data_IF_047952224715
#
_entry.id   IF_047952224715
#
_cell.length_a   1.000
_cell.length_b   1.000
_cell.length_c   1.000
_cell.angle_alpha   90.00
_cell.angle_beta   90.00
_cell.angle_gamma   90.00
#
_symmetry.space_group_name_H-M   'P 1'
#
loop_
_entity.id
_entity.type
_entity.pdbx_description
1 polymer ?
#
# COMPACT_ATOMS: atom_id res chain seq x y z
N UNK A 1 1.91 -12.65 -11.73
CA UNK A 1 0.68 -12.62 -11.17
C UNK A 1 -0.59 -12.57 -12.40
N UNK A 2 0.15 -12.00 -13.87
CA UNK A 2 -0.82 -11.90 -14.71
C UNK A 2 -1.29 -12.91 -15.59
N UNK A 3 -0.31 -13.67 -15.14
CA UNK A 3 -0.53 -15.46 -15.65
C UNK A 3 -1.83 -15.48 -16.34
N UNK A 4 -2.89 -15.64 -15.21
CA UNK A 4 -3.70 -16.42 -14.55
C UNK A 4 -5.56 -15.77 -14.84
N UNK A 5 -5.44 -14.72 -15.69
CA UNK A 5 -6.55 -13.96 -16.05
C UNK A 5 -7.20 -14.73 -17.56
N UNK A 6 -6.82 -14.64 -18.46
CA UNK A 6 -7.22 -15.25 -20.31
C UNK A 6 -7.28 -16.64 -20.63
N UNK A 7 -8.06 -17.13 -21.08
CA UNK A 7 -7.73 -18.31 -22.10
C UNK A 7 -7.91 -17.67 -22.90
N UNK A 8 -7.48 -16.46 -23.52
CA UNK A 8 -7.19 -15.90 -24.66
C UNK A 8 -6.84 -14.55 -24.86
N UNK A 9 -5.10 -14.36 -24.29
CA UNK A 9 -4.37 -13.52 -24.45
C UNK A 9 -3.44 -13.72 -24.96
N UNK A 10 -3.27 -12.93 -25.70
CA UNK A 10 -1.53 -12.84 -26.55
C UNK A 10 -0.49 -12.34 -26.82
N UNK A 11 0.42 -12.31 -26.55
CA UNK A 11 1.73 -11.94 -25.82
C UNK A 11 1.78 -10.46 -26.00
N UNK A 12 0.65 -9.83 -27.15
CA UNK A 12 0.69 -8.47 -27.69
C UNK A 12 -0.03 -7.81 -26.60
N UNK A 13 -0.71 -8.63 -25.64
CA UNK A 13 -2.03 -7.96 -24.59
C UNK A 13 -1.28 -7.94 -22.91
N UNK A 14 -0.30 -8.40 -22.99
CA UNK A 14 0.79 -8.56 -21.87
C UNK A 14 1.67 -7.35 -21.55
N UNK A 15 1.30 -6.43 -20.85
CA UNK A 15 1.78 -5.05 -20.49
C UNK A 15 3.90 -5.24 -20.20
N UNK A 16 4.35 -4.75 -21.27
CA UNK A 16 5.74 -4.98 -21.19
C UNK A 16 6.19 -4.08 -19.61
N UNK A 17 7.20 -4.27 -18.64
CA UNK A 17 7.51 -4.07 -17.85
C UNK A 17 7.63 -2.86 -17.26
N UNK A 18 8.27 -1.86 -18.59
CA UNK A 18 7.74 -0.50 -18.04
C UNK A 18 6.62 -0.03 -18.16
N UNK A 19 5.59 -0.77 -18.68
CA UNK A 19 4.20 0.06 -18.54
C UNK A 19 3.15 -0.69 -17.19
N UNK A 20 3.93 -1.44 -17.02
CA UNK A 20 4.21 -2.70 -15.16
C UNK A 20 4.11 -1.00 -13.97
N UNK A 21 5.59 -1.01 -14.16
CA UNK A 21 6.36 -0.06 -13.44
C UNK A 21 5.10 0.88 -13.53
N UNK A 22 5.02 1.76 -14.51
CA UNK A 22 4.31 3.03 -14.90
C UNK A 22 2.89 3.11 -14.26
N UNK A 23 2.41 1.66 -14.11
CA UNK A 23 0.87 1.29 -13.75
C UNK A 23 1.03 1.24 -12.31
N UNK A 24 1.82 0.28 -11.82
CA UNK A 24 2.36 0.36 -10.07
C UNK A 24 2.76 2.12 -9.58
N UNK A 25 3.34 2.45 -9.97
CA UNK A 25 3.85 3.71 -9.62
C UNK A 25 2.68 5.23 -9.68
N UNK A 26 1.39 4.97 -10.49
CA UNK A 26 0.18 5.46 -10.35
C UNK A 26 -0.57 5.02 -9.62
N UNK A 27 -1.05 4.14 -9.31
CA UNK A 27 -1.99 3.27 -8.81
C UNK A 27 -1.41 3.58 -7.07
N UNK A 28 -0.04 3.31 -6.85
CA UNK A 28 0.48 3.92 -5.69
C UNK A 28 0.75 5.21 -5.24
N UNK A 29 0.80 6.40 -5.99
CA UNK A 29 0.08 7.34 -6.09
C UNK A 29 -1.04 7.86 -5.53
N UNK A 30 -2.28 6.90 -6.02
CA UNK A 30 -3.74 7.20 -5.83
C UNK A 30 -4.17 6.53 -4.64
N UNK A 31 -3.11 5.63 -4.06
CA UNK A 31 -3.39 4.69 -2.87
C UNK A 31 -2.82 5.55 -2.00
N UNK A 32 -1.81 6.07 -1.77
CA UNK A 32 -0.99 6.73 -1.37
C UNK A 32 -1.87 8.28 -0.47
N UNK A 33 -2.30 8.93 -1.42
CA UNK A 33 -2.99 10.04 -1.55
C UNK A 33 -4.57 10.11 -0.59
N UNK A 34 -4.75 8.46 -1.13
CA UNK A 34 -5.82 8.61 -0.09
C UNK A 34 -5.44 8.19 1.64
N UNK A 35 -4.10 7.07 2.02
CA UNK A 35 -3.93 6.59 2.94
C UNK A 35 -3.63 8.28 3.84
N UNK A 36 -2.74 8.94 3.28
CA UNK A 36 -3.21 10.03 3.83
C UNK A 36 -3.91 10.82 4.29
N UNK A 37 -4.95 10.86 3.46
CA UNK A 37 -6.30 11.43 3.26
C UNK A 37 -6.97 10.79 4.66
N UNK A 38 -7.08 9.33 4.60
CA UNK A 38 -7.60 8.92 5.50
C UNK A 38 -6.75 8.66 7.22
N UNK A 39 -5.79 8.96 7.34
CA UNK A 39 -4.93 9.01 8.78
C UNK A 39 -5.27 10.66 9.03
N UNK A 40 -5.40 11.47 8.18
CA UNK A 40 -5.53 12.82 8.45
C UNK A 40 -7.30 13.19 8.83
N UNK A 41 -7.82 12.05 8.32
CA UNK A 41 -9.43 12.37 9.26
C UNK A 41 -9.74 11.22 10.25
N UNK A 42 -8.13 10.52 10.98
CA UNK A 42 -7.89 10.05 11.88
C UNK A 42 -9.04 10.34 13.19
N UNK A 43 -9.74 9.26 14.14
CA UNK A 43 -10.08 9.93 15.27
C UNK A 43 -9.10 9.77 16.59
N UNK A 44 -8.72 10.82 17.34
CA UNK A 44 -7.60 10.45 18.39
C UNK A 44 -6.45 10.47 17.89
N UNK A 45 -5.52 10.11 18.56
CA UNK A 45 -4.13 9.89 18.42
C UNK A 45 -3.80 8.82 17.37
N UNK A 46 -2.66 9.10 16.60
CA UNK A 46 -2.22 8.51 15.36
C UNK A 46 -0.56 7.21 15.92
N UNK A 47 -0.34 6.52 16.14
CA UNK A 47 0.53 5.76 16.65
C UNK A 47 1.12 4.53 15.28
N UNK A 48 2.83 5.03 15.41
CA UNK A 48 3.40 4.19 13.99
C UNK A 48 4.18 2.76 15.28
N UNK A 49 4.35 2.13 14.19
CA UNK A 49 5.49 0.70 15.02
C UNK A 49 6.88 1.14 13.60
N UNK A 50 7.90 1.17 13.79
CA UNK A 50 8.88 0.90 13.05
C UNK A 50 9.79 -0.05 13.51
N UNK A 51 9.77 -1.12 12.05
CA UNK A 51 10.27 -2.27 12.08
C UNK A 51 12.08 -1.97 11.56
N UNK A 52 13.12 -2.34 12.07
CA UNK A 52 14.28 -2.06 11.43
C UNK A 52 14.85 -3.14 11.34
N UNK A 53 15.91 -3.61 10.80
CA UNK A 53 16.36 -4.88 10.12
C UNK A 53 17.38 -4.31 9.36
N UNK A 54 18.47 -5.44 9.39
CA UNK A 54 19.71 -5.19 8.57
C UNK A 54 19.71 -6.46 7.70
N UNK A 55 19.86 -6.65 6.32
CA UNK A 55 20.52 -7.78 5.44
C UNK A 55 21.82 -8.26 6.23
N UNK A 56 22.02 -9.42 6.18
CA UNK A 56 23.74 -10.09 5.80
C UNK A 56 24.38 -9.35 4.92
N UNK A 57 24.46 -8.81 4.42
CA UNK A 57 25.42 -7.71 3.56
C UNK A 57 25.31 -6.27 4.75
N UNK A 58 24.84 -6.05 5.56
CA UNK A 58 24.69 -4.59 6.74
C UNK A 58 24.03 -3.62 6.43
N UNK A 59 23.13 -4.02 4.49
CA UNK A 59 21.99 -2.65 3.88
C UNK A 59 20.87 -2.83 5.04
N UNK A 60 20.76 -2.07 5.83
CA UNK A 60 19.70 -1.20 6.84
C UNK A 60 18.45 -1.05 5.92
N UNK A 61 17.38 -1.41 6.52
CA UNK A 61 15.96 -1.53 6.08
C UNK A 61 14.89 -0.92 7.54
N UNK A 62 13.87 -0.25 7.05
CA UNK A 62 13.00 0.17 8.25
C UNK A 62 11.83 -0.01 7.03
N UNK A 63 10.51 -0.51 7.69
CA UNK A 63 9.32 -0.45 7.63
C UNK A 63 8.62 0.24 8.46
N UNK A 64 7.62 1.40 7.99
CA UNK A 64 6.79 1.85 8.91
C UNK A 64 5.13 1.71 8.65
N UNK A 65 4.75 0.89 10.01
CA UNK A 65 3.47 0.64 9.91
C UNK A 65 2.18 1.65 10.76
N UNK A 66 1.14 2.54 10.29
CA UNK A 66 1.13 3.72 11.05
C UNK A 66 -0.39 2.92 11.20
N UNK A 67 -0.86 3.03 12.68
CA UNK A 67 -2.19 2.64 13.74
C UNK A 67 -2.60 3.58 13.68
N UNK A 68 -4.22 3.64 13.75
CA UNK A 68 -5.44 4.87 13.69
C UNK A 68 -6.29 4.60 14.02
N UNK A 69 -7.26 5.09 15.13
CA UNK A 69 -9.00 4.85 14.58
C UNK A 69 -9.73 5.80 13.99
N UNK A 70 -10.83 5.01 13.35
CA UNK A 70 -11.45 5.76 12.22
C UNK A 70 -13.16 5.26 12.86
N UNK A 71 -13.85 5.80 11.62
CA UNK A 71 -15.18 5.60 11.66
C UNK A 71 -15.59 4.42 10.11
N UNK A 72 -15.76 3.43 10.64
CA UNK A 72 -16.42 3.22 9.30
C UNK A 72 -18.01 3.34 8.18
N UNK A 73 -18.33 3.04 7.66
CA UNK A 73 -19.74 3.62 6.54
C UNK A 73 -20.97 3.44 7.62
N UNK A 74 -20.82 2.85 8.50
CA UNK A 74 -22.01 1.88 9.20
C UNK A 74 -21.51 3.14 10.90
N UNK A 75 -20.90 3.91 10.68
CA UNK A 75 -20.27 4.55 12.52
C UNK A 75 -19.79 3.88 13.01
N UNK A 76 -19.26 2.84 12.98
CA UNK A 76 -18.78 2.03 13.87
C UNK A 76 -17.29 2.32 14.18
N UNK A 77 -16.45 2.11 15.34
CA UNK A 77 -15.32 2.91 15.92
C UNK A 77 -13.85 1.32 15.18
N UNK A 78 -13.42 1.81 14.10
CA UNK A 78 -12.41 0.91 13.80
C UNK A 78 -11.30 0.93 14.08
N UNK A 79 -9.97 -0.07 14.04
CA UNK A 79 -9.02 0.21 14.10
C UNK A 79 -8.14 -0.36 12.72
N UNK A 80 -7.78 0.66 12.54
CA UNK A 80 -6.68 0.46 10.80
C UNK A 80 -5.34 0.82 11.29
N UNK A 81 -4.86 -0.15 10.10
CA UNK A 81 -3.40 -0.29 10.01
C UNK A 81 -2.88 0.00 8.79
N UNK A 82 -1.62 0.68 8.56
CA UNK A 82 -1.48 0.87 7.02
C UNK A 82 0.00 0.89 6.61
N UNK A 83 0.74 -0.15 5.72
CA UNK A 83 2.10 0.08 5.87
C UNK A 83 2.84 1.50 4.88
N UNK A 84 3.61 2.24 5.11
CA UNK A 84 3.86 3.70 4.42
C UNK A 84 5.52 3.38 4.05
#
# INVERSE_FOLDING_TARGET
LLLFIGTELDDRDIPHRTKLSQLISERFKCEWARMVDDIKNSLGRVSATDDIWSRQNLESYMGVTIHYTAKDARGNLVLKSQLV
#
